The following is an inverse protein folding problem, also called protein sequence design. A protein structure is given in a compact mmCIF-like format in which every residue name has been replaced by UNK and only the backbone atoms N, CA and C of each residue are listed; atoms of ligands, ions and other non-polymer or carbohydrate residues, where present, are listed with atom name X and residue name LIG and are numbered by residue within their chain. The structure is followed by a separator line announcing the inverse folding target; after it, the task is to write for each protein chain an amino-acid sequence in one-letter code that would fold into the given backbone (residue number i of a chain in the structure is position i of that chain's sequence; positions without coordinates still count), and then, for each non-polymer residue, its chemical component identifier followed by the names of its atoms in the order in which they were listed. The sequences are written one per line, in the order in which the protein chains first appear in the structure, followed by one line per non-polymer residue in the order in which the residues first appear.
data_IF_763987274305
#
_entry.id   IF_763987274305
#
_cell.length_a   1.000
_cell.length_b   1.000
_cell.length_c   1.000
_cell.angle_alpha   90.00
_cell.angle_beta   90.00
_cell.angle_gamma   90.00
#
_symmetry.space_group_name_H-M   'P 1'
#
loop_
_entity.id
_entity.type
_entity.pdbx_description
1 polymer ?
#
# COMPACT_ATOMS: atom_id res chain seq x y z
N UNK A 1 -35.67 64.73 -20.32
CA UNK A 1 -34.77 64.37 -19.72
C UNK A 1 -34.60 62.93 -20.10
N UNK A 2 -33.68 62.02 -21.20
CA UNK A 2 -34.47 60.98 -21.82
C UNK A 2 -32.87 60.03 -20.77
N UNK A 3 -33.15 59.05 -19.77
CA UNK A 3 -31.97 58.50 -19.27
C UNK A 3 -32.00 56.97 -20.41
N UNK A 4 -31.15 57.10 -20.86
CA UNK A 4 -30.74 55.74 -21.95
C UNK A 4 -29.93 54.54 -20.88
N UNK A 5 -30.80 53.75 -20.81
CA UNK A 5 -29.81 52.27 -20.00
C UNK A 5 -28.99 51.73 -20.95
N UNK A 6 -27.85 51.63 -20.32
CA UNK A 6 -26.38 51.18 -21.10
C UNK A 6 -26.46 49.66 -20.36
N UNK A 7 -26.56 48.78 -21.12
CA UNK A 7 -26.75 47.48 -20.78
C UNK A 7 -25.30 46.61 -21.55
N UNK A 8 -24.06 47.10 -21.07
CA UNK A 8 -22.81 46.34 -21.10
C UNK A 8 -22.66 44.94 -20.81
N UNK A 9 -22.74 44.00 -21.72
CA UNK A 9 -22.80 42.69 -22.21
C UNK A 9 -20.85 42.45 -21.56
N UNK A 10 -20.94 41.99 -20.17
CA UNK A 10 -19.47 41.01 -20.03
C UNK A 10 -19.00 40.09 -21.02
N UNK A 11 -17.79 40.05 -21.41
CA UNK A 11 -17.64 38.85 -22.56
C UNK A 11 -17.55 37.61 -21.56
N UNK A 12 -18.15 36.28 -22.00
CA UNK A 12 -17.70 35.33 -21.64
C UNK A 12 -16.11 35.04 -21.07
N UNK A 13 -15.93 34.64 -19.94
CA UNK A 13 -14.42 33.72 -19.55
C UNK A 13 -13.95 32.86 -20.44
N UNK A 14 -13.17 32.74 -21.10
CA UNK A 14 -12.08 31.90 -22.20
C UNK A 14 -12.52 30.58 -21.63
N UNK A 15 -13.33 29.52 -21.94
CA UNK A 15 -12.75 27.70 -21.75
C UNK A 15 -11.31 27.51 -21.51
N UNK A 16 -11.31 27.36 -20.16
CA UNK A 16 -10.43 26.10 -20.04
C UNK A 16 -9.77 25.48 -20.65
N UNK A 17 -9.34 25.11 -21.38
CA UNK A 17 -8.90 23.77 -22.49
C UNK A 17 -8.83 22.65 -21.03
N UNK A 18 -9.18 21.54 -21.34
CA UNK A 18 -9.42 20.14 -20.43
C UNK A 18 -7.56 19.75 -20.45
N UNK A 19 -6.72 19.53 -19.65
CA UNK A 19 -5.07 19.80 -19.28
C UNK A 19 -5.41 18.00 -20.07
N UNK A 20 -4.69 17.70 -21.01
CA UNK A 20 -4.42 16.55 -21.45
C UNK A 20 -2.87 16.09 -21.34
N UNK A 21 -2.79 15.23 -20.27
CA UNK A 21 -1.57 14.88 -19.74
C UNK A 21 -0.75 14.02 -20.79
N UNK A 22 -1.64 12.93 -21.63
CA UNK A 22 -1.14 11.96 -22.39
C UNK A 22 -0.99 12.28 -24.34
N UNK A 23 -1.13 13.87 -24.68
CA UNK A 23 -0.82 14.29 -25.65
C UNK A 23 0.30 14.59 -26.53
N UNK A 24 1.48 14.22 -25.98
CA UNK A 24 2.55 13.70 -26.71
C UNK A 24 3.95 12.78 -25.68
N UNK A 25 3.64 11.67 -25.78
CA UNK A 25 4.73 10.68 -25.47
C UNK A 25 4.92 9.65 -26.34
N UNK A 26 6.07 10.01 -27.54
CA UNK A 26 6.93 9.02 -28.43
C UNK A 26 6.69 7.39 -27.03
N UNK A 27 6.36 6.45 -27.93
CA UNK A 27 6.67 4.94 -27.12
C UNK A 27 8.26 4.44 -26.66
N UNK A 28 8.83 4.43 -26.04
CA UNK A 28 10.44 4.02 -25.60
C UNK A 28 10.79 2.79 -26.29
N UNK A 29 11.86 2.85 -26.86
CA UNK A 29 11.93 1.68 -27.35
C UNK A 29 13.29 0.85 -26.55
N UNK A 30 13.36 -0.01 -26.54
CA UNK A 30 14.47 -1.17 -25.74
C UNK A 30 15.63 -0.91 -26.29
N UNK A 31 15.87 -0.39 -24.81
CA UNK A 31 17.32 -0.33 -24.66
C UNK A 31 18.22 -1.72 -23.08
N UNK A 32 18.21 -2.39 -23.91
CA UNK A 32 18.75 -3.19 -22.58
C UNK A 32 20.32 -3.38 -21.64
N UNK A 33 20.53 -2.29 -20.68
CA UNK A 33 21.51 -2.35 -20.04
C UNK A 33 21.60 -2.99 -18.74
N UNK A 34 22.86 -4.04 -18.57
CA UNK A 34 22.75 -4.97 -17.60
C UNK A 34 22.96 -3.89 -15.69
N UNK A 35 22.25 -4.72 -14.92
CA UNK A 35 22.02 -4.14 -13.66
C UNK A 35 23.16 -3.95 -13.06
N UNK A 36 23.18 -2.59 -12.47
CA UNK A 36 24.47 -2.28 -11.48
C UNK A 36 24.82 -3.42 -10.37
N UNK A 37 25.66 -3.39 -9.84
CA UNK A 37 25.43 -3.97 -8.35
C UNK A 37 24.73 -2.43 -7.04
N UNK A 38 23.82 -3.32 -6.31
CA UNK A 38 23.34 -2.03 -5.50
C UNK A 38 24.78 -0.74 -4.46
N UNK A 39 24.38 0.16 -5.33
CA UNK A 39 25.20 0.99 -4.44
C UNK A 39 24.28 1.80 -3.95
N UNK A 40 24.85 3.12 -2.53
CA UNK A 40 24.72 3.60 -1.23
C UNK A 40 23.97 4.70 -1.89
N UNK A 41 22.10 4.72 -2.98
CA UNK A 41 21.81 5.84 -3.29
C UNK A 41 21.53 6.63 -2.15
N UNK A 42 21.80 7.92 -2.22
CA UNK A 42 21.17 8.85 -1.34
C UNK A 42 20.65 9.62 -2.77
N UNK A 43 18.94 9.46 -2.96
CA UNK A 43 18.65 10.39 -3.61
C UNK A 43 17.55 10.94 -2.60
N UNK A 44 17.51 12.06 -2.08
CA UNK A 44 16.88 12.94 -1.66
C UNK A 44 15.69 13.82 -3.28
N UNK A 45 14.33 13.29 -3.27
CA UNK A 45 13.51 14.29 -4.01
C UNK A 45 14.14 15.47 -3.94
N UNK A 46 14.65 16.38 -5.18
CA UNK A 46 14.15 18.08 -5.36
C UNK A 46 12.61 17.93 -5.14
N UNK A 47 12.42 19.19 -4.58
CA UNK A 47 10.82 19.79 -3.65
C UNK A 47 10.53 18.89 -2.92
N UNK A 48 11.19 18.61 -1.98
CA UNK A 48 11.20 18.14 -0.49
C UNK A 48 10.67 19.66 0.12
N UNK A 49 10.25 19.57 1.25
CA UNK A 49 9.63 20.44 1.96
C UNK A 49 10.11 20.37 3.27
N UNK A 50 10.97 21.37 3.34
CA UNK A 50 11.97 20.66 5.05
C UNK A 50 10.98 20.90 6.32
N UNK A 51 11.49 19.63 6.65
CA UNK A 51 11.26 19.11 8.04
C UNK A 51 10.57 19.92 9.23
N UNK A 52 9.21 20.09 9.47
CA UNK A 52 9.02 20.10 10.76
C UNK A 52 8.57 19.03 11.05
N UNK A 53 9.14 18.58 12.33
CA UNK A 53 8.68 17.29 12.65
C UNK A 53 7.59 17.14 13.41
N UNK A 54 6.39 17.04 12.60
CA UNK A 54 4.68 16.45 12.74
C UNK A 54 4.91 15.20 12.93
N UNK A 55 5.56 14.54 14.49
CA UNK A 55 5.51 13.35 14.79
C UNK A 55 3.79 12.78 13.87
N UNK A 56 2.75 13.10 13.25
CA UNK A 56 1.53 12.53 13.16
C UNK A 56 1.83 12.20 11.09
N UNK A 57 2.68 12.45 10.63
CA UNK A 57 2.67 12.59 8.86
C UNK A 57 4.04 11.63 9.01
N UNK A 58 3.53 10.83 8.58
CA UNK A 58 4.40 9.53 7.64
C UNK A 58 4.43 10.54 5.96
N UNK A 59 5.68 9.95 5.30
CA UNK A 59 5.99 10.03 3.81
C UNK A 59 6.22 9.06 3.13
N UNK A 60 5.64 8.47 2.00
CA UNK A 60 5.75 7.32 1.42
C UNK A 60 5.90 7.70 0.06
N UNK A 61 7.01 7.50 -0.74
CA UNK A 61 7.50 6.98 -1.98
C UNK A 61 7.13 5.54 -2.19
N UNK A 62 6.94 5.48 -3.54
CA UNK A 62 7.16 3.99 -4.24
C UNK A 62 6.50 3.63 -5.80
N UNK A 63 7.62 3.07 -6.34
CA UNK A 63 7.52 2.64 -7.46
C UNK A 63 7.29 0.87 -7.68
N UNK A 64 6.21 0.42 -8.93
CA UNK A 64 6.07 -0.48 -9.62
C UNK A 64 5.81 -1.42 -7.69
N UNK A 65 4.35 -0.88 -7.48
CA UNK A 65 4.07 -1.76 -6.23
C UNK A 65 3.04 -2.36 -6.72
N UNK A 66 2.22 -3.43 -6.14
CA UNK A 66 0.81 -4.16 -6.12
C UNK A 66 0.34 -3.70 -4.73
N UNK A 67 -0.97 -3.81 -4.57
CA UNK A 67 -1.63 -3.58 -3.44
C UNK A 67 -3.18 -4.16 -3.62
N UNK A 68 -3.65 -4.58 -2.81
CA UNK A 68 -4.85 -5.17 -2.32
C UNK A 68 -5.92 -4.65 -1.38
N UNK A 69 -7.12 -3.75 -1.96
CA UNK A 69 -7.92 -3.04 -1.13
C UNK A 69 -9.32 -4.34 -0.51
N UNK A 70 -10.16 -3.29 -0.11
CA UNK A 70 -11.45 -3.53 -0.08
C UNK A 70 -11.61 -5.36 0.16
N UNK A 71 -11.04 -5.95 0.94
CA UNK A 71 -11.20 -7.72 2.05
C UNK A 71 -10.21 -8.32 0.70
N UNK A 72 -9.21 -7.83 -0.07
CA UNK A 72 -8.90 -8.22 -1.25
C UNK A 72 -9.35 -8.46 -2.93
N UNK A 73 -10.35 -7.94 -2.54
CA UNK A 73 -11.40 -7.55 -4.25
C UNK A 73 -10.19 -6.77 -5.11
N UNK A 74 -10.06 -5.02 -4.37
CA UNK A 74 -9.54 -4.38 -5.49
C UNK A 74 -7.93 -4.39 -5.23
N UNK A 75 -7.50 -5.06 -6.16
CA UNK A 75 -6.29 -4.86 -7.41
C UNK A 75 -6.19 -3.71 -7.48
N UNK A 76 -4.65 -3.06 -6.86
CA UNK A 76 -4.43 -1.70 -7.47
C UNK A 76 -2.54 -1.85 -7.69
N UNK A 77 -2.60 -1.21 -9.05
CA UNK A 77 -1.46 -1.42 -9.58
C UNK A 77 -0.80 0.27 -9.39
N UNK A 78 0.23 0.37 -9.09
CA UNK A 78 0.99 1.67 -8.95
C UNK A 78 2.15 1.28 -9.45
N UNK A 79 2.23 2.49 -10.76
CA UNK A 79 3.85 2.72 -11.36
C UNK A 79 4.77 3.40 -10.55
N UNK A 80 4.33 4.36 -9.98
CA UNK A 80 4.71 5.60 -8.96
C UNK A 80 3.75 6.02 -8.51
N UNK A 81 3.77 6.32 -6.86
CA UNK A 81 3.36 6.86 -5.95
C UNK A 81 3.97 7.86 -4.88
N UNK A 82 3.71 8.76 -4.81
CA UNK A 82 4.08 10.01 -3.60
C UNK A 82 2.82 9.71 -2.56
N UNK A 83 2.87 9.70 -1.57
CA UNK A 83 1.62 10.14 -0.57
C UNK A 83 2.08 10.80 1.07
N UNK A 84 1.51 11.45 2.04
CA UNK A 84 1.43 11.41 2.92
C UNK A 84 0.52 10.57 3.35
N UNK A 85 1.20 9.79 5.10
CA UNK A 85 0.05 9.15 5.81
C UNK A 85 -0.14 9.93 7.12
N UNK A 86 -1.54 10.90 7.38
CA UNK A 86 -1.51 11.74 8.30
C UNK A 86 -2.31 10.70 9.33
N UNK A 87 -2.09 10.68 10.33
CA UNK A 87 -2.49 10.29 11.56
C UNK A 87 -3.67 10.94 12.07
N UNK A 88 -4.76 10.18 12.56
CA UNK A 88 -6.14 10.36 12.91
C UNK A 88 -6.20 10.51 14.19
N UNK A 89 -5.53 10.45 15.33
CA UNK A 89 -5.03 10.07 15.91
C UNK A 89 -3.48 10.36 16.86
N UNK A 90 -3.54 11.68 17.18
CA UNK A 90 -1.73 12.38 17.26
C UNK A 90 -1.79 11.80 18.57
N UNK A 91 -2.19 10.73 19.19
CA UNK A 91 -1.85 10.31 20.65
C UNK A 91 -1.65 8.82 20.51
N UNK A 92 -1.58 8.26 19.72
CA UNK A 92 -1.47 7.09 19.25
C UNK A 92 -0.54 6.60 18.55
N UNK A 93 0.29 6.11 18.02
CA UNK A 93 0.86 5.46 16.54
C UNK A 93 -0.10 5.09 15.82
N UNK A 94 0.22 5.82 14.71
CA UNK A 94 -0.50 5.16 13.27
C UNK A 94 -0.57 3.89 13.27
N UNK A 95 -1.61 2.73 12.82
CA UNK A 95 -1.60 1.52 12.56
C UNK A 95 -2.18 1.71 11.33
N UNK A 96 -1.42 1.13 10.45
CA UNK A 96 -1.51 0.80 8.68
C UNK A 96 -2.21 0.11 8.24
N UNK A 97 -2.27 -0.99 9.37
CA UNK A 97 -2.78 -2.19 9.30
C UNK A 97 -4.68 -1.82 9.52
N UNK A 98 -4.77 -1.28 10.82
CA UNK A 98 -6.04 -0.71 11.66
C UNK A 98 -6.73 0.71 10.53
N UNK A 99 -5.81 0.89 9.32
CA UNK A 99 -6.64 1.76 8.58
C UNK A 99 -6.49 3.27 9.31
N UNK A 100 -5.88 3.38 10.68
CA UNK A 100 -6.33 4.64 11.10
C UNK A 100 -5.43 6.24 10.85
N UNK A 101 -5.65 6.31 9.58
CA UNK A 101 -5.25 7.76 8.93
C UNK A 101 -6.00 8.00 7.91
N UNK A 102 -5.31 9.35 7.36
CA UNK A 102 -5.98 10.03 6.12
C UNK A 102 -4.80 9.84 5.55
N UNK A 103 -4.99 9.46 4.15
CA UNK A 103 -3.98 9.33 2.65
C UNK A 103 -4.59 10.27 2.11
N UNK A 104 -3.32 11.04 1.89
CA UNK A 104 -2.81 12.43 0.73
C UNK A 104 -2.31 11.51 -0.07
N UNK A 105 -2.54 11.40 -1.60
CA UNK A 105 -1.88 11.13 -2.79
C UNK A 105 -1.40 12.51 -3.42
N UNK A 106 -0.45 12.82 -3.37
CA UNK A 106 0.21 13.74 -3.87
C UNK A 106 -0.02 13.66 -4.95
N UNK A 107 0.97 12.58 -6.02
CA UNK A 107 1.10 12.40 -7.10
C UNK A 107 1.11 10.91 -7.04
N UNK A 108 0.45 10.58 -8.00
CA UNK A 108 0.49 8.70 -8.77
C UNK A 108 -0.46 8.41 -10.06
N UNK A 109 0.03 7.36 -10.66
CA UNK A 109 -0.42 6.60 -11.52
C UNK A 109 -0.96 5.37 -11.25
N UNK A 110 -2.01 4.91 -11.03
CA UNK A 110 -2.53 3.45 -10.21
C UNK A 110 -3.61 2.97 -11.51
N UNK A 111 -3.52 1.72 -11.64
CA UNK A 111 -3.83 0.93 -12.32
C UNK A 111 -4.82 -0.22 -11.82
N UNK A 112 -6.29 -0.57 -12.39
CA UNK A 112 -7.21 -1.63 -11.79
C UNK A 112 -7.66 -2.07 -13.20
N UNK A 113 -7.85 -3.83 -12.90
CA UNK A 113 -8.05 -4.67 -13.94
C UNK A 113 -9.43 -4.40 -14.28
N UNK A 114 -10.05 -4.80 -15.36
CA UNK A 114 -11.26 -5.14 -15.48
C UNK A 114 -12.02 -6.37 -14.63
N UNK A 115 -11.06 -7.40 -14.37
CA UNK A 115 -11.84 -8.24 -13.08
C UNK A 115 -11.42 -7.57 -11.65
N UNK A 116 -11.01 -6.89 -11.51
CA UNK A 116 -10.83 -6.23 -10.04
C UNK A 116 -11.91 -5.33 -9.93
N UNK A 117 -11.88 -4.33 -11.32
CA UNK A 117 -13.67 -3.40 -10.68
C UNK A 117 -14.65 -4.27 -10.81
N UNK A 118 -14.83 -5.25 -11.91
CA UNK A 118 -15.90 -6.42 -11.65
C UNK A 118 -16.25 -6.77 -10.31
N UNK A 119 -15.06 -7.63 -9.68
CA UNK A 119 -15.12 -7.78 -8.36
C UNK A 119 -15.54 -6.31 -6.99
N UNK A 120 -15.19 -5.76 -7.42
CA UNK A 120 -15.23 -4.42 -6.44
C UNK A 120 -16.27 -4.01 -6.48
N UNK A 121 -17.05 -3.90 -7.87
CA UNK A 121 -18.50 -3.33 -7.83
C UNK A 121 -19.45 -4.43 -7.52
N UNK A 122 -19.11 -5.81 -7.82
CA UNK A 122 -20.47 -6.80 -7.03
C UNK A 122 -20.05 -6.59 -5.98
N UNK A 123 -18.85 -6.68 -5.30
CA UNK A 123 -18.98 -6.16 -3.78
C UNK A 123 -19.61 -5.57 -3.59
N UNK A 124 -19.52 -3.99 -3.52
CA UNK A 124 -20.05 -2.73 -3.01
C UNK A 124 -21.82 -2.87 -3.11
N UNK A 125 -22.27 -3.28 -4.42
CA UNK A 125 -23.96 -3.59 -4.65
C UNK A 125 -24.41 -4.67 -3.59
N UNK A 126 -23.59 -6.09 -3.39
CA UNK A 126 -23.98 -6.49 -2.63
C UNK A 126 -24.15 -6.18 -0.98
N UNK A 127 -23.39 -4.73 -0.37
CA UNK A 127 -23.20 -4.48 0.66
C UNK A 127 -24.15 -3.59 0.54
N UNK A 128 -24.49 -2.60 -0.33
CA UNK A 128 -25.42 -1.54 -0.25
C UNK A 128 -26.95 -2.30 -0.28
N UNK A 129 -27.07 -3.64 -0.77
CA UNK A 129 -28.37 -4.27 -0.99
C UNK A 129 -28.92 -5.65 0.19
N UNK A 130 -27.36 -5.60 0.88
CA UNK A 130 -27.75 -6.30 2.30
C UNK A 130 -28.17 -5.35 3.29
N UNK A 131 -27.45 -4.58 3.28
CA UNK A 131 -27.81 -3.03 4.56
C UNK A 131 -29.38 -2.99 4.18
N UNK A 132 -29.73 -2.36 3.12
CA UNK A 132 -31.12 -2.51 2.66
C UNK A 132 -32.17 -3.45 3.00
N UNK A 133 -31.69 -4.61 3.07
CA UNK A 133 -32.49 -5.57 3.33
C UNK A 133 -33.49 -6.52 2.21
N UNK A 134 -32.47 -6.19 0.66
CA UNK A 134 -33.55 -6.23 -0.54
C UNK A 134 -32.39 -7.34 -1.29
N UNK A 135 -33.03 -7.99 -1.75
CA UNK A 135 -32.35 -8.81 -2.82
C UNK A 135 -31.48 -8.07 -3.92
N UNK A 136 -30.64 -8.34 -4.37
CA UNK A 136 -29.67 -7.59 -5.44
C UNK A 136 -30.16 -8.09 -6.71
N UNK A 137 -30.46 -7.27 -7.32
CA UNK A 137 -31.13 -7.29 -8.47
C UNK A 137 -30.67 -7.57 -9.55
N UNK A 138 -29.09 -7.47 -9.51
CA UNK A 138 -28.16 -7.69 -10.94
C UNK A 138 -27.57 -8.84 -10.26
N UNK A 139 -27.14 -9.59 -11.19
CA UNK A 139 -26.53 -11.03 -11.57
C UNK A 139 -25.59 -11.15 -12.67
N UNK A 140 -24.43 -11.37 -12.22
CA UNK A 140 -23.35 -12.05 -13.64
C UNK A 140 -22.97 -10.07 -14.15
N UNK A 141 -22.57 -9.35 -13.39
CA UNK A 141 -21.55 -8.47 -13.83
C UNK A 141 -20.56 -8.07 -14.17
N UNK A 142 -19.98 -7.64 -15.51
CA UNK A 142 -18.70 -7.72 -15.61
C UNK A 142 -18.48 -6.14 -16.21
N UNK A 143 -17.45 -5.84 -16.06
CA UNK A 143 -16.63 -4.44 -16.03
C UNK A 143 -15.47 -5.39 -16.99
N UNK A 144 -15.36 -4.30 -18.31
CA UNK A 144 -14.66 -4.40 -19.61
C UNK A 144 -14.13 -2.82 -20.25
N UNK A 145 -12.63 -2.65 -19.53
CA UNK A 145 -11.47 -1.92 -20.38
C UNK A 145 -11.37 -1.50 -21.47
N UNK A 146 -11.67 -0.95 -22.39
CA UNK A 146 -11.54 -0.86 -23.94
C UNK A 146 -10.68 0.17 -24.43
N UNK A 147 -9.92 0.01 -25.55
CA UNK A 147 -8.73 1.09 -25.76
C UNK A 147 -9.82 2.23 -26.12
N UNK A 148 -9.08 3.57 -25.90
CA UNK A 148 -10.05 4.93 -26.51
C UNK A 148 -10.96 5.23 -25.26
N UNK A 149 -10.65 5.09 -23.92
CA UNK A 149 -11.76 5.28 -22.76
C UNK A 149 -12.65 5.05 -22.66
N UNK A 150 -13.41 3.99 -23.61
CA UNK A 150 -14.28 2.87 -23.28
C UNK A 150 -14.54 1.92 -22.06
N UNK A 151 -15.94 2.54 -21.70
CA UNK A 151 -15.77 1.43 -20.75
C UNK A 151 -17.25 0.38 -21.20
N UNK A 152 -17.21 -1.02 -21.10
CA UNK A 152 -18.44 -1.60 -21.49
C UNK A 152 -19.15 -2.18 -20.15
N UNK A 153 -19.86 -2.24 -19.23
CA UNK A 153 -20.52 -3.12 -18.01
C UNK A 153 -21.56 -3.97 -18.47
N UNK A 154 -21.69 -5.21 -18.38
CA UNK A 154 -22.80 -6.36 -18.82
C UNK A 154 -23.31 -6.62 -17.51
N UNK A 155 -24.96 -7.55 -17.77
CA UNK A 155 -25.07 -8.34 -16.08
C UNK A 155 -26.31 -8.99 -16.96
N UNK A 156 -26.76 -9.26 -15.59
CA UNK A 156 -28.23 -9.73 -16.08
C UNK A 156 -29.41 -8.98 -14.65
N UNK A 157 -30.20 -8.32 -15.38
CA UNK A 157 -31.38 -7.72 -14.28
C UNK A 157 -32.63 -8.65 -13.81
N UNK A 158 -32.82 -8.76 -12.60
CA UNK A 158 -34.07 -10.00 -12.21
C UNK A 158 -35.35 -8.65 -12.54
N UNK A 159 -35.92 -8.93 -12.86
CA UNK A 159 -37.37 -8.07 -12.81
C UNK A 159 -38.98 -8.86 -12.93
N UNK A 160 -39.59 -8.33 -12.19
CA UNK A 160 -40.80 -9.57 -12.64
C UNK A 160 -40.54 -10.84 -12.59
N UNK A 161 -39.82 -11.84 -12.39
CA UNK A 161 -39.11 -13.16 -12.01
C UNK A 161 -38.40 -13.65 -13.62
N UNK A 162 -37.83 -12.91 -14.25
CA UNK A 162 -37.23 -12.92 -15.14
C UNK A 162 -35.72 -11.94 -15.12
N UNK A 163 -34.70 -12.82 -15.52
CA UNK A 163 -33.54 -12.64 -15.59
C UNK A 163 -33.07 -11.92 -17.41
N UNK A 164 -33.32 -10.17 -17.18
CA UNK A 164 -32.96 -9.56 -18.56
C UNK A 164 -31.43 -9.18 -18.60
N UNK A 165 -30.87 -9.85 -19.60
CA UNK A 165 -29.48 -9.27 -20.22
C UNK A 165 -29.12 -8.15 -20.36
N UNK A 166 -28.42 -7.29 -19.97
CA UNK A 166 -28.34 -5.45 -20.24
C UNK A 166 -26.70 -5.55 -20.53
N UNK A 167 -26.44 -4.55 -21.31
CA UNK A 167 -24.98 -4.44 -21.82
C UNK A 167 -25.05 -2.78 -22.05
N UNK A 168 -24.29 -2.08 -21.57
CA UNK A 168 -23.77 -0.42 -21.23
C UNK A 168 -22.58 -0.54 -21.62
N UNK A 169 -22.67 0.80 -22.77
CA UNK A 169 -20.78 1.12 -22.83
C UNK A 169 -21.12 2.97 -23.20
N UNK A 170 -19.84 3.05 -22.76
CA UNK A 170 -20.05 4.63 -22.23
C UNK A 170 -18.20 5.21 -22.05
N UNK A 171 -18.04 6.48 -22.56
CA UNK A 171 -16.44 6.72 -22.01
C UNK A 171 -16.57 7.53 -20.90
N UNK A 172 -15.30 6.76 -20.59
CA UNK A 172 -14.52 7.36 -18.98
C UNK A 172 -13.58 9.06 -19.36
N UNK A 173 -14.08 9.91 -18.50
CA UNK A 173 -13.37 10.81 -18.34
C UNK A 173 -13.49 11.79 -17.25
N UNK A 174 -12.30 13.04 -17.00
CA UNK A 174 -11.69 13.66 -15.79
C UNK A 174 -12.69 14.82 -15.87
N UNK A 175 -13.51 15.68 -15.63
CA UNK A 175 -14.04 16.35 -15.04
C UNK A 175 -13.04 17.77 -14.22
N UNK A 176 -13.42 19.26 -14.63
CA UNK A 176 -12.46 20.21 -13.95
C UNK A 176 -11.90 20.37 -12.67
N UNK A 177 -13.41 19.47 -11.83
CA UNK A 177 -12.92 19.54 -10.27
C UNK A 177 -12.65 18.19 -9.99
N UNK A 178 -11.81 17.16 -10.86
CA UNK A 178 -10.95 15.81 -10.28
C UNK A 178 -12.17 14.58 -10.14
N UNK A 179 -13.28 14.49 -10.61
CA UNK A 179 -14.66 14.04 -10.54
C UNK A 179 -13.85 13.16 -11.56
N UNK A 180 -14.11 11.34 -11.82
CA UNK A 180 -14.22 10.51 -12.70
C UNK A 180 -15.63 10.47 -13.57
N UNK A 181 -16.06 10.52 -14.44
CA UNK A 181 -17.29 11.21 -15.14
C UNK A 181 -17.21 9.97 -16.22
N UNK A 182 -18.33 9.45 -16.20
CA UNK A 182 -18.72 7.97 -17.08
C UNK A 182 -19.89 8.46 -17.95
N UNK A 183 -19.69 8.51 -19.03
CA UNK A 183 -20.64 9.32 -20.28
C UNK A 183 -21.37 7.98 -20.67
N UNK A 184 -22.69 7.96 -20.86
CA UNK A 184 -23.16 6.67 -21.49
C UNK A 184 -23.52 7.10 -22.65
N UNK A 185 -22.99 6.05 -23.39
CA UNK A 185 -22.57 5.81 -24.92
C UNK A 185 -23.74 4.62 -25.21
N UNK A 186 -23.86 3.44 -25.46
CA UNK A 186 -24.85 3.02 -25.62
C UNK A 186 -25.65 1.83 -24.88
N UNK A 187 -26.89 1.94 -24.75
CA UNK A 187 -27.46 0.86 -23.62
C UNK A 187 -28.31 -0.18 -24.64
N UNK A 188 -28.36 -1.37 -24.01
CA UNK A 188 -29.05 -2.65 -24.53
C UNK A 188 -29.74 -3.34 -23.61
N UNK A 189 -31.17 -3.61 -23.78
CA UNK A 189 -31.44 -4.55 -22.91
C UNK A 189 -32.10 -6.00 -24.10
N UNK A 190 -31.92 -7.30 -23.98
CA UNK A 190 -32.30 -7.80 -24.76
C UNK A 190 -32.04 -7.91 -25.62
N UNK A 191 -30.66 -7.49 -26.15
CA UNK A 191 -30.16 -7.23 -27.35
C UNK A 191 -30.68 -5.80 -28.42
N UNK A 192 -31.81 -5.57 -27.35
CA UNK A 192 -32.71 -4.23 -28.43
C UNK A 192 -31.54 -2.64 -27.67
N UNK A 193 -31.51 -1.34 -29.01
CA UNK A 193 -31.10 -0.50 -27.93
C UNK A 193 -31.82 -0.14 -27.31
N UNK A 194 -32.00 0.10 -25.99
CA UNK A 194 -32.45 1.07 -24.92
C UNK A 194 -32.26 2.84 -24.94
N UNK A 195 -31.62 3.23 -25.75
CA UNK A 195 -31.18 4.43 -25.92
C UNK A 195 -32.49 5.21 -26.60
N UNK A 196 -32.88 4.15 -27.61
CA UNK A 196 -34.41 5.16 -28.42
C UNK A 196 -35.22 5.26 -27.73
N UNK A 197 -35.42 4.48 -26.79
CA UNK A 197 -36.54 4.15 -25.88
C UNK A 197 -36.49 5.12 -24.68
N UNK A 198 -35.54 5.29 -24.23
CA UNK A 198 -35.07 6.36 -23.07
C UNK A 198 -34.96 7.61 -23.37
N UNK A 199 -34.59 7.81 -25.11
CA UNK A 199 -35.00 9.32 -25.72
C UNK A 199 -36.55 9.37 -25.70
N UNK A 200 -37.13 8.50 -26.63
CA UNK A 200 -38.70 8.84 -26.68
C UNK A 200 -39.45 8.77 -25.66
N UNK A 201 -38.86 8.44 -24.31
CA UNK A 201 -39.79 8.70 -22.99
C UNK A 201 -39.12 9.07 -22.06
N UNK A 202 -38.68 10.25 -22.32
CA UNK A 202 -37.74 11.23 -21.13
C UNK A 202 -36.21 10.66 -20.57
N UNK A 203 -36.54 9.14 -20.60
CA UNK A 203 -35.88 8.59 -19.79
C UNK A 203 -34.19 9.29 -19.72
N UNK A 204 -33.65 9.48 -18.57
CA UNK A 204 -32.62 9.28 -18.67
C UNK A 204 -31.89 8.75 -17.18
N UNK A 205 -30.06 8.89 -17.15
CA UNK A 205 -29.92 7.28 -16.42
C UNK A 205 -30.12 7.92 -14.88
N UNK A 206 -30.37 9.75 -14.56
CA UNK A 206 -30.15 9.98 -13.23
C UNK A 206 -31.71 10.02 -12.65
N UNK A 207 -32.70 10.15 -13.81
CA UNK A 207 -33.75 9.46 -13.24
C UNK A 207 -33.98 7.87 -13.08
N UNK A 208 -33.38 7.14 -13.79
CA UNK A 208 -33.61 5.73 -13.52
C UNK A 208 -32.88 5.14 -12.40
N UNK A 209 -31.74 5.75 -12.56
CA UNK A 209 -30.37 4.90 -11.19
C UNK A 209 -31.06 5.45 -9.69
N UNK A 210 -31.46 6.83 -10.27
CA UNK A 210 -31.50 7.80 -8.65
C UNK A 210 -30.38 8.07 -7.72
N UNK A 211 -29.52 7.96 -8.31
CA UNK A 211 -27.95 7.89 -7.33
C UNK A 211 -27.79 9.63 -7.60
N UNK A 212 -28.27 10.17 -6.03
CA UNK A 212 -28.24 11.47 -6.15
C UNK A 212 -27.74 12.02 -4.05
N UNK A 213 -26.68 10.85 -4.23
CA UNK A 213 -25.52 11.25 -3.22
C UNK A 213 -24.28 11.23 -3.04
N UNK A 214 -24.48 12.52 -3.53
CA UNK A 214 -23.17 13.82 -4.11
C UNK A 214 -21.83 13.56 -2.43
N UNK A 215 -22.90 13.57 -1.44
CA UNK A 215 -22.29 13.49 -0.15
C UNK A 215 -21.42 11.97 0.39
N UNK A 216 -21.62 11.13 -0.50
CA UNK A 216 -21.05 9.60 -0.82
C UNK A 216 -20.15 9.47 -2.04
N UNK A 217 -19.84 10.62 -2.70
CA UNK A 217 -18.90 10.86 -3.37
C UNK A 217 -19.40 10.34 -5.01
N UNK A 218 -20.23 9.76 -5.34
CA UNK A 218 -20.79 9.37 -6.46
C UNK A 218 -22.27 9.64 -6.50
N UNK A 219 -22.68 10.33 -7.91
CA UNK A 219 -24.18 10.88 -8.56
C UNK A 219 -24.24 10.38 -9.94
N UNK A 220 -25.77 10.69 -10.29
CA UNK A 220 -25.42 10.72 -11.46
C UNK A 220 -26.16 12.06 -11.89
N UNK A 221 -25.98 12.85 -13.03
CA UNK A 221 -26.37 13.92 -13.77
C UNK A 221 -27.22 13.40 -15.01
N UNK A 222 -28.45 13.46 -15.56
CA UNK A 222 -28.53 13.60 -17.33
C UNK A 222 -28.50 11.70 -17.15
N UNK A 223 -27.33 11.82 -18.53
CA UNK A 223 -26.98 10.51 -18.92
C UNK A 223 -25.38 10.26 -18.46
N UNK A 224 -25.08 10.64 -17.24
CA UNK A 224 -23.56 10.96 -16.81
C UNK A 224 -23.26 10.48 -15.31
N UNK A 225 -22.67 9.26 -15.45
CA UNK A 225 -21.93 9.02 -13.33
C UNK A 225 -21.06 9.77 -13.11
N UNK A 226 -21.25 10.10 -12.09
CA UNK A 226 -19.80 11.02 -11.56
C UNK A 226 -19.86 10.27 -9.92
N UNK A 227 -17.83 10.31 -10.08
CA UNK A 227 -17.22 9.55 -9.06
C UNK A 227 -16.28 10.57 -8.68
N UNK A 228 -16.04 10.84 -7.18
CA UNK A 228 -14.96 11.53 -6.30
C UNK A 228 -14.51 10.26 -5.58
N UNK A 229 -13.26 10.12 -6.26
CA UNK A 229 -12.37 8.75 -5.83
C UNK A 229 -11.98 9.05 -4.37
N UNK A 230 -11.86 10.09 -3.55
CA UNK A 230 -10.86 10.81 -2.44
C UNK A 230 -12.46 10.54 -1.58
N UNK A 231 -13.51 10.83 -1.82
CA UNK A 231 -14.71 11.01 -1.02
C UNK A 231 -15.46 9.33 -0.89
N UNK A 232 -15.37 9.00 -2.21
CA UNK A 232 -16.48 7.68 -2.36
C UNK A 232 -15.50 6.51 -1.39
N UNK A 233 -13.87 6.72 -1.97
CA UNK A 233 -13.11 5.34 -0.61
C UNK A 233 -13.33 5.75 1.04
N UNK A 234 -13.33 7.26 0.75
CA UNK A 234 -13.50 7.94 2.69
C UNK A 234 -15.13 7.27 3.07
N UNK A 235 -16.06 7.02 2.52
CA UNK A 235 -16.75 6.33 3.34
C UNK A 235 -17.09 5.08 2.89
N UNK A 236 -16.26 3.98 2.70
CA UNK A 236 -16.39 2.64 3.14
C UNK A 236 -15.57 2.58 4.17
N UNK A 237 -16.91 2.00 5.38
CA UNK A 237 -16.05 1.82 7.04
C UNK A 237 -14.84 1.43 7.09
N UNK A 238 -14.39 0.66 6.64
CA UNK A 238 -13.01 0.36 6.56
C UNK A 238 -11.84 0.71 6.26
N UNK A 239 -12.03 1.95 5.10
CA UNK A 239 -10.69 2.52 4.25
C UNK A 239 -10.01 3.73 5.04
N UNK A 240 -9.41 4.31 4.68
CA UNK A 240 -8.26 5.68 5.01
C UNK A 240 -9.43 6.68 4.34
N UNK A 241 -9.42 8.28 5.04
CA UNK A 241 -9.87 9.22 4.36
C UNK A 241 -8.89 9.34 3.26
N UNK A 242 -9.33 9.59 2.17
CA UNK A 242 -8.28 9.96 1.29
C UNK A 242 -8.63 11.04 0.49
N UNK A 243 -7.54 11.50 0.24
CA UNK A 243 -7.30 12.82 -0.24
C UNK A 243 -6.17 12.95 -1.96
N UNK A 244 -7.35 12.46 -2.99
CA UNK A 244 -6.55 12.48 -3.91
C UNK A 244 -7.55 13.27 -4.92
N UNK A 245 -6.54 13.98 -6.21
CA UNK A 245 -7.02 14.40 -6.75
C UNK A 245 -6.68 14.23 -8.59
N UNK A 246 -7.95 13.42 -9.07
CA UNK A 246 -7.01 12.89 -10.81
C UNK A 246 -7.19 13.88 -11.42
N UNK A 247 -6.29 13.78 -12.03
CA UNK A 247 -5.86 14.82 -13.24
C UNK A 247 -6.09 14.01 -14.52
N UNK A 248 -6.25 12.50 -14.65
CA UNK A 248 -6.30 12.44 -15.93
C UNK A 248 -6.90 10.72 -15.70
N UNK A 249 -7.76 9.89 -17.07
CA UNK A 249 -8.27 8.78 -16.74
C UNK A 249 -7.47 8.29 -17.87
N UNK A 250 -7.63 7.24 -17.87
CA UNK A 250 -7.21 6.63 -19.93
C UNK A 250 -7.54 4.87 -19.93
N UNK A 251 -8.71 4.45 -20.62
CA UNK A 251 -8.29 2.73 -20.48
C UNK A 251 -7.51 2.59 -21.52
N UNK A 252 -6.84 1.05 -21.28
CA UNK A 252 -6.38 0.25 -22.32
C UNK A 252 -7.35 -1.52 -21.86
N UNK A 253 -6.96 -2.01 -23.15
CA UNK A 253 -7.39 -3.50 -23.20
C UNK A 253 -7.20 -4.36 -21.79
N UNK A 254 -8.05 -4.02 -20.80
CA UNK A 254 -8.21 -4.97 -19.35
C UNK A 254 -7.52 -4.11 -18.33
N UNK A 255 -7.50 -2.93 -18.33
CA UNK A 255 -7.08 -1.91 -17.10
C UNK A 255 -7.57 -0.64 -17.51
N UNK A 256 -7.84 -0.02 -16.43
CA UNK A 256 -8.08 1.56 -16.39
C UNK A 256 -7.03 2.14 -15.73
N UNK A 257 -6.15 3.28 -16.12
CA UNK A 257 -5.33 4.15 -15.50
C UNK A 257 -6.21 5.28 -15.33
N UNK A 258 -5.63 5.53 -13.73
CA UNK A 258 -5.63 6.99 -13.27
C UNK A 258 -4.50 7.50 -12.61
N UNK A 259 -4.55 8.84 -13.30
CA UNK A 259 -3.39 9.92 -12.90
C UNK A 259 -4.20 10.61 -12.20
N UNK A 260 -3.28 10.86 -10.62
CA UNK A 260 -3.75 11.94 -9.32
C UNK A 260 -2.24 12.60 -9.39
N UNK A 261 -2.59 13.88 -8.86
CA UNK A 261 -1.40 14.83 -8.69
C UNK A 261 -2.17 15.60 -8.18
N UNK A 262 -2.07 16.60 -6.87
CA UNK A 262 -1.73 18.06 -6.12
C UNK A 262 -2.27 19.48 -7.29
N UNK A 263 -1.18 19.10 -8.11
CA UNK A 263 -0.65 19.74 -9.12
C UNK A 263 -0.66 19.27 -10.62
N UNK A 264 -0.48 20.20 -12.24
CA UNK A 264 -0.25 19.19 -13.17
C UNK A 264 1.56 19.12 -13.16
N UNK A 265 1.91 19.81 -12.51
CA UNK A 265 3.38 19.59 -12.22
C UNK A 265 3.88 18.08 -11.48
N UNK A 266 3.09 17.98 -10.17
CA UNK A 266 3.33 16.52 -9.80
C UNK A 266 2.73 15.28 -10.27
N UNK A 267 1.61 15.41 -11.55
CA UNK A 267 1.16 14.83 -12.55
C UNK A 267 2.17 14.22 -13.60
N UNK A 268 2.83 15.42 -14.28
CA UNK A 268 4.18 15.14 -14.72
C UNK A 268 5.10 14.73 -14.79
N UNK A 269 5.32 14.67 -13.09
CA UNK A 269 6.58 13.91 -12.34
C UNK A 269 6.15 12.52 -12.06
N UNK A 270 5.31 11.88 -12.14
CA UNK A 270 4.45 10.55 -12.02
C UNK A 270 4.83 9.79 -13.33
N UNK A 271 4.74 10.47 -14.50
CA UNK A 271 4.88 10.34 -16.18
C UNK A 271 6.32 9.99 -16.25
N UNK A 272 6.93 10.92 -15.46
CA UNK A 272 8.85 11.02 -16.06
C UNK A 272 9.16 10.46 -14.76
N UNK A 273 8.62 9.71 -13.41
CA UNK A 273 9.02 8.22 -12.42
C UNK A 273 9.21 7.44 -12.95
N UNK A 274 7.86 7.37 -13.37
CA UNK A 274 7.31 5.89 -14.50
C UNK A 274 8.59 5.50 -15.58
N UNK A 275 8.95 6.58 -16.37
CA UNK A 275 9.73 6.00 -17.99
C UNK A 275 11.08 5.56 -17.13
N UNK A 276 11.49 6.05 -15.94
CA UNK A 276 12.75 5.78 -15.00
C UNK A 276 13.08 4.00 -14.82
N UNK A 277 13.80 3.41 -15.51
CA UNK A 277 13.74 1.91 -15.43
C UNK A 277 14.51 1.62 -13.89
N UNK A 278 13.97 0.76 -12.83
CA UNK A 278 14.54 0.66 -11.55
C UNK A 278 13.78 -0.51 -10.32
N UNK A 279 14.71 -0.80 -10.20
CA UNK A 279 14.09 -2.10 -8.82
C UNK A 279 12.53 -1.46 -8.07
N UNK A 280 11.49 -2.39 -8.13
CA UNK A 280 10.59 -1.76 -7.37
C UNK A 280 10.95 -1.78 -5.75
N UNK A 281 10.23 -0.41 -5.38
CA UNK A 281 11.08 0.06 -3.34
C UNK A 281 9.16 0.94 -3.63
N UNK A 282 9.75 0.61 -2.02
CA UNK A 282 8.78 1.60 -1.24
C UNK A 282 9.99 2.01 -0.36
N UNK A 283 9.62 3.49 -0.24
CA UNK A 283 10.50 4.43 1.32
C UNK A 283 9.47 5.30 1.79
N UNK A 284 10.19 5.24 3.19
CA UNK A 284 9.00 5.92 4.23
C UNK A 284 10.24 7.08 4.87
N UNK A 285 9.42 8.12 5.28
CA UNK A 285 10.36 8.73 6.32
C UNK A 285 9.59 9.43 7.27
N UNK A 286 9.84 9.56 8.56
CA UNK A 286 8.76 10.37 9.23
C UNK A 286 7.48 9.79 9.99
N UNK A 287 7.12 10.28 10.69
CA UNK A 287 5.96 9.77 11.30
C UNK A 287 6.64 8.77 12.17
N UNK A 288 5.56 8.06 13.21
CA UNK A 288 5.30 6.69 13.39
C UNK A 288 4.62 5.93 13.88
N UNK A 289 4.67 4.43 13.39
CA UNK A 289 3.58 3.57 13.32
C UNK A 289 3.93 2.32 12.71
N UNK A 290 3.29 1.38 12.68
CA UNK A 290 3.22 -0.19 12.99
C UNK A 290 3.50 -0.38 11.38
N UNK A 291 4.32 -0.87 11.22
CA UNK A 291 4.90 -1.92 9.73
C UNK A 291 5.10 -3.09 9.98
N UNK A 292 4.37 -4.32 9.83
CA UNK A 292 4.58 -5.36 9.69
C UNK A 292 5.38 -6.35 11.07
N UNK A 293 4.04 -5.95 12.06
CA UNK A 293 4.47 -6.10 13.19
C UNK A 293 5.87 -5.27 14.21
N UNK A 294 6.40 -4.25 13.29
CA UNK A 294 7.49 -3.32 13.93
C UNK A 294 6.77 -1.92 13.97
N UNK A 295 7.04 -1.44 15.58
CA UNK A 295 7.09 -0.20 15.63
C UNK A 295 7.76 0.79 15.45
N UNK A 296 8.05 1.39 14.02
CA UNK A 296 8.54 2.79 13.83
C UNK A 296 8.53 4.33 14.26
N UNK A 297 9.80 4.98 14.77
CA UNK A 297 9.60 5.95 14.80
C UNK A 297 10.90 7.24 14.23
N UNK A 298 10.13 8.12 14.04
CA UNK A 298 11.31 9.12 13.15
C UNK A 298 11.71 8.31 12.30
N UNK A 299 11.24 7.17 11.56
CA UNK A 299 12.46 6.22 10.96
C UNK A 299 12.17 6.98 9.44
N UNK A 300 13.55 6.69 8.73
CA UNK A 300 13.82 6.26 7.53
C UNK A 300 13.87 4.86 7.11
N UNK A 301 12.68 4.55 6.53
CA UNK A 301 12.59 3.24 5.78
C UNK A 301 12.71 3.07 4.23
N UNK A 302 13.51 1.94 3.42
CA UNK A 302 12.83 1.42 2.18
C UNK A 302 12.59 -0.18 2.32
N UNK A 303 11.98 -0.22 1.69
CA UNK A 303 10.93 -1.79 1.15
C UNK A 303 11.98 -2.31 0.08
N UNK A 304 12.37 -3.19 -0.57
CA UNK A 304 13.08 -3.24 -1.96
C UNK A 304 12.38 -4.80 -2.36
N UNK A 305 11.81 -5.09 -3.50
CA UNK A 305 11.64 -6.09 -3.94
C UNK A 305 13.14 -6.92 -4.45
N UNK A 306 13.07 -8.18 -3.65
CA UNK A 306 14.11 -8.93 -4.19
C UNK A 306 14.38 -9.58 -5.43
N UNK A 307 12.63 -9.64 -6.00
CA UNK A 307 12.56 -10.51 -7.29
C UNK A 307 12.59 -9.69 -8.48
N UNK A 308 13.36 -9.20 -9.38
CA UNK A 308 13.57 -8.79 -10.35
C UNK A 308 12.47 -8.92 -11.31
N UNK A 309 11.11 -7.97 -12.00
CA UNK A 309 10.13 -8.29 -12.87
C UNK A 309 9.14 -7.90 -12.80
N UNK A 310 8.83 -8.58 -11.05
CA UNK A 310 7.64 -8.07 -10.45
C UNK A 310 7.10 -7.06 -9.85
N UNK A 311 5.86 -6.48 -9.62
CA UNK A 311 5.72 -5.50 -8.74
C UNK A 311 5.71 -6.16 -7.24
N UNK A 312 6.45 -5.15 -6.69
CA UNK A 312 6.19 -5.10 -5.17
C UNK A 312 4.55 -5.23 -4.32
N UNK A 313 4.69 -6.48 -4.45
CA UNK A 313 3.36 -6.76 -3.89
C UNK A 313 3.26 -6.84 -2.19
N UNK A 314 2.98 -5.59 -1.53
CA UNK A 314 2.62 -5.20 -0.15
C UNK A 314 1.85 -6.51 1.00
N UNK A 315 1.28 -7.13 0.06
CA UNK A 315 0.42 -8.17 0.55
C UNK A 315 1.16 -9.45 0.52
N UNK A 316 2.03 -9.31 0.12
CA UNK A 316 2.48 -11.34 0.08
C UNK A 316 3.20 -11.37 1.36
N UNK A 317 2.74 -12.65 2.21
CA UNK A 317 3.17 -13.29 3.42
C UNK A 317 4.40 -14.13 3.29
N UNK A 318 5.22 -13.87 4.25
CA UNK A 318 6.58 -14.62 4.15
C UNK A 318 7.98 -13.70 3.36
N UNK A 319 8.62 -12.72 4.45
CA UNK A 319 9.56 -11.67 3.82
C UNK A 319 10.65 -12.33 3.28
N UNK A 320 10.37 -13.11 2.71
CA UNK A 320 11.50 -13.60 1.54
C UNK A 320 11.99 -13.07 0.01
N UNK A 321 10.23 -12.27 -0.33
CA UNK A 321 10.53 -11.17 -1.25
C UNK A 321 10.86 -10.19 -0.93
N UNK A 322 11.55 -9.69 0.37
CA UNK A 322 11.15 -7.97 0.70
C UNK A 322 12.77 -8.07 1.56
N UNK A 323 13.19 -6.86 1.33
CA UNK A 323 14.28 -6.40 1.95
C UNK A 323 13.21 -5.18 2.61
N UNK A 324 13.23 -5.23 4.04
CA UNK A 324 13.17 -3.94 4.24
C UNK A 324 14.31 -3.14 5.27
N UNK A 325 15.12 -2.34 5.14
CA UNK A 325 16.22 -1.60 5.17
C UNK A 325 15.96 0.05 6.15
N UNK A 326 16.09 -0.07 7.26
CA UNK A 326 15.76 0.92 7.99
C UNK A 326 17.62 1.89 8.26
N UNK A 327 17.42 2.81 7.69
CA UNK A 327 18.28 4.05 7.42
C UNK A 327 18.44 5.14 8.52
N UNK A 328 17.83 5.55 8.77
CA UNK A 328 17.30 6.23 10.48
C UNK A 328 16.46 5.90 11.34
N UNK A 329 16.52 6.16 12.28
CA UNK A 329 14.74 6.65 13.52
C UNK A 329 15.23 5.26 14.35
N UNK A 330 14.08 5.10 15.28
CA UNK A 330 14.06 4.06 15.94
C UNK A 330 13.15 2.66 15.84
N UNK A 331 13.68 1.27 15.25
CA UNK A 331 12.84 0.53 15.21
C UNK A 331 12.30 -0.18 16.87
N UNK A 332 11.01 0.07 16.94
CA UNK A 332 10.64 -0.85 18.60
C UNK A 332 10.17 -2.46 18.11
N UNK A 333 10.82 -3.58 18.45
CA UNK A 333 10.11 -4.72 18.55
C UNK A 333 9.30 -5.13 19.61
N UNK A 334 7.89 -6.00 19.21
CA UNK A 334 7.30 -5.68 20.35
C UNK A 334 7.78 -7.14 21.01
N UNK A 335 7.91 -7.64 22.86
CA UNK A 335 8.20 -8.53 23.02
C UNK A 335 7.54 -9.99 22.51
N UNK A 336 6.59 -10.02 22.14
CA UNK A 336 6.46 -11.21 21.37
C UNK A 336 6.64 -11.42 19.92
N UNK A 337 6.95 -10.33 18.99
CA UNK A 337 7.34 -10.73 17.83
C UNK A 337 9.12 -10.41 17.86
N UNK A 338 9.46 -10.27 18.39
CA UNK A 338 11.12 -10.27 18.86
C UNK A 338 11.42 -11.36 19.59
N UNK A 339 10.69 -12.63 20.35
CA UNK A 339 10.33 -13.61 20.48
C UNK A 339 10.28 -14.86 19.36
N UNK A 340 9.27 -14.22 18.67
CA UNK A 340 9.05 -15.06 17.20
C UNK A 340 10.28 -14.92 16.23
N UNK A 341 11.01 -13.76 16.21
CA UNK A 341 11.81 -13.30 15.32
C UNK A 341 13.30 -14.23 15.86
N UNK A 342 13.69 -14.74 17.04
CA UNK A 342 14.42 -15.26 18.02
C UNK A 342 14.70 -16.67 17.61
N UNK A 343 12.97 -17.10 17.75
CA UNK A 343 13.13 -18.46 17.24
C UNK A 343 13.17 -18.92 15.69
N UNK A 344 13.01 -18.06 14.97
CA UNK A 344 12.62 -17.95 12.96
C UNK A 344 14.43 -18.20 12.88
N UNK A 345 14.93 -17.62 13.43
CA UNK A 345 16.50 -17.05 13.36
C UNK A 345 17.11 -17.88 13.89
N UNK A 346 16.86 -18.56 15.20
CA UNK A 346 17.79 -19.86 16.00
C UNK A 346 16.92 -21.14 15.07
N UNK A 347 16.28 -21.46 14.52
CA UNK A 347 15.47 -22.09 13.92
C UNK A 347 15.50 -23.45 15.01
N UNK A 348 14.68 -24.67 14.23
CA UNK A 348 15.06 -26.16 14.70
C UNK A 348 16.18 -26.71 14.08
N UNK A 349 16.58 -27.01 14.70
CA UNK A 349 18.21 -28.03 14.37
C UNK A 349 18.42 -29.25 15.14
N UNK A 350 18.98 -30.44 14.51
CA UNK A 350 19.02 -31.81 15.03
C UNK A 350 20.05 -31.72 16.59
N UNK A 351 20.50 -30.15 16.48
CA UNK A 351 21.43 -29.75 17.95
C UNK A 351 20.44 -29.23 18.47
N UNK A 352 19.85 -28.36 18.80
CA UNK A 352 18.65 -27.83 19.23
C UNK A 352 17.32 -27.46 18.97
N UNK A 353 16.55 -28.43 19.78
CA UNK A 353 14.96 -28.85 19.40
C UNK A 353 14.05 -28.29 20.50
N UNK A 354 12.78 -28.03 20.50
CA UNK A 354 12.17 -27.51 21.66
C UNK A 354 11.97 -26.03 22.08
N UNK A 355 12.57 -25.29 20.80
CA UNK A 355 13.08 -23.45 21.47
C UNK A 355 11.78 -23.06 22.17
N UNK A 356 11.93 -22.66 23.30
CA UNK A 356 11.28 -21.62 23.82
C UNK A 356 12.09 -20.66 24.26
N UNK A 357 11.26 -19.07 23.51
CA UNK A 357 12.14 -17.81 24.30
C UNK A 357 10.81 -16.94 25.05
N UNK A 358 11.28 -15.96 25.97
CA UNK A 358 10.68 -15.03 26.89
C UNK A 358 11.79 -14.40 26.85
N UNK A 359 11.33 -13.47 27.30
CA UNK A 359 11.69 -11.81 27.39
C UNK A 359 11.59 -11.59 28.58
N UNK A 360 12.51 -10.98 29.58
CA UNK A 360 13.09 -10.60 30.29
C UNK A 360 14.25 -9.10 30.88
N UNK A 361 13.22 -8.32 30.08
CA UNK A 361 14.46 -7.09 30.40
C UNK A 361 14.88 -6.67 28.99
N UNK A 362 16.31 -7.02 29.66
CA UNK A 362 17.60 -6.63 28.92
C UNK A 362 18.17 -7.62 28.28
N UNK A 363 17.39 -9.42 28.62
CA UNK A 363 17.84 -10.25 27.88
C UNK A 363 16.48 -10.78 27.46
N UNK A 364 17.11 -12.17 26.97
CA UNK A 364 15.50 -12.83 26.50
C UNK A 364 16.27 -14.42 27.22
N UNK A 365 15.40 -15.05 28.01
CA UNK A 365 15.77 -16.57 28.11
C UNK A 365 15.30 -17.42 27.03
N UNK A 366 16.32 -18.44 27.27
CA UNK A 366 15.88 -19.37 25.62
C UNK A 366 16.27 -20.72 26.66
N UNK A 367 15.02 -21.36 26.14
CA UNK A 367 15.21 -23.43 26.59
C UNK A 367 15.03 -24.41 25.63
N UNK A 368 15.04 -25.34 26.11
CA UNK A 368 15.05 -26.30 24.70
C UNK A 368 15.78 -27.49 24.76
N UNK A 369 15.87 -28.20 23.86
CA UNK A 369 16.63 -29.51 24.22
C UNK A 369 18.08 -29.52 23.49
N UNK A 370 18.95 -29.41 24.17
CA UNK A 370 20.62 -29.95 22.98
C UNK A 370 20.51 -31.07 22.98
N UNK A 371 20.95 -31.43 21.41
CA UNK A 371 21.08 -32.88 20.84
C UNK A 371 19.63 -33.77 21.19
N UNK A 372 18.48 -32.85 20.80
CA UNK A 372 17.18 -33.72 21.31
C UNK A 372 16.59 -34.74 22.63
N UNK A 373 17.91 -34.33 23.55
CA UNK A 373 17.70 -34.95 25.22
C UNK A 373 17.93 -34.01 26.25
N UNK A 374 18.54 -33.56 26.37
CA UNK A 374 19.33 -32.55 27.50
C UNK A 374 18.57 -31.24 27.19
N UNK A 375 17.69 -31.04 28.18
CA UNK A 375 17.24 -29.66 28.67
C UNK A 375 18.13 -28.44 29.09
N UNK A 376 18.08 -27.55 28.21
CA UNK A 376 19.31 -26.23 28.33
C UNK A 376 18.53 -25.04 28.95
N UNK A 377 19.01 -24.43 29.16
CA UNK A 377 18.46 -23.28 29.65
C UNK A 377 19.29 -21.78 29.62
N UNK A 378 19.16 -20.82 28.80
CA UNK A 378 20.36 -19.54 28.92
C UNK A 378 19.83 -18.63 28.65
N UNK A 379 20.44 -17.43 29.00
CA UNK A 379 20.38 -15.89 28.98
C UNK A 379 20.77 -15.05 27.55
N UNK A 380 19.99 -14.96 26.68
CA UNK A 380 21.08 -13.99 25.70
C UNK A 380 20.62 -12.81 25.81
N UNK A 381 21.85 -12.03 25.86
CA UNK A 381 21.81 -10.38 25.91
C UNK A 381 21.99 -9.99 24.16
N UNK A 382 21.80 -8.31 23.67
CA UNK A 382 21.29 -8.19 22.97
C UNK A 382 22.38 -6.62 23.10
N UNK A 383 23.21 -6.66 22.17
CA UNK A 383 24.02 -5.38 22.11
C UNK A 383 24.53 -4.92 20.56
N UNK A 384 24.80 -3.68 20.23
CA UNK A 384 25.33 -3.92 18.92
C UNK A 384 27.18 -4.26 18.94
N UNK A 385 27.65 -4.86 17.45
CA UNK A 385 29.05 -5.02 17.65
C UNK A 385 29.17 -3.35 17.11
N UNK A 386 30.43 -3.57 16.71
CA UNK A 386 31.45 -2.21 16.05
C UNK A 386 31.18 -1.62 14.95
N UNK A 387 30.89 -2.67 13.99
CA UNK A 387 30.49 -2.09 12.69
C UNK A 387 28.96 -2.54 12.51
N UNK A 388 28.15 -2.34 13.45
CA UNK A 388 26.79 -1.96 14.11
C UNK A 388 26.12 -2.99 13.34
N UNK A 389 26.02 -4.04 13.37
CA UNK A 389 25.57 -5.22 13.56
C UNK A 389 24.75 -5.38 14.87
N UNK A 390 23.57 -6.67 15.20
CA UNK A 390 23.05 -6.45 16.23
C UNK A 390 23.57 -7.93 16.40
N UNK A 391 24.21 -8.14 17.75
CA UNK A 391 24.60 -9.37 18.69
C UNK A 391 23.88 -9.68 19.65
N UNK A 392 23.96 -11.22 19.40
CA UNK A 392 23.69 -11.90 20.44
C UNK A 392 24.40 -12.42 21.09
N UNK A 393 24.78 -12.72 22.77
CA UNK A 393 25.70 -13.24 23.68
C UNK A 393 25.08 -13.75 24.74
N UNK A 394 24.93 -15.25 24.53
CA UNK A 394 24.67 -15.93 25.33
C UNK A 394 25.62 -16.16 26.89
N UNK A 395 24.46 -16.08 27.79
CA UNK A 395 25.62 -16.30 29.13
C UNK A 395 24.19 -17.33 30.21
N UNK A 396 24.80 -17.41 31.03
CA UNK A 396 24.54 -18.67 32.66
C UNK A 396 23.64 -19.60 31.88
N UNK A 397 24.66 -19.96 31.11
CA UNK A 397 23.85 -21.42 30.04
C UNK A 397 23.90 -22.60 31.26
N UNK A 398 22.84 -23.16 31.12
CA UNK A 398 22.61 -24.34 32.58
C UNK A 398 22.49 -25.69 31.85
N UNK A 399 22.41 -26.54 31.74
CA UNK A 399 22.20 -28.57 31.49
C UNK A 399 21.16 -28.53 32.63
N UNK A 400 20.28 -29.70 32.04
CA UNK A 400 18.91 -30.12 33.68
C UNK A 400 18.91 -28.98 34.66
N UNK A 401 18.89 -27.94 33.97
CA UNK A 401 18.18 -26.13 35.38
C UNK A 401 19.43 -26.26 36.21
N UNK A 402 20.18 -26.86 36.08
CA UNK A 402 21.46 -26.73 37.64
C UNK A 402 22.59 -26.99 37.26
N UNK A 403 22.96 -27.43 36.08
CA UNK A 403 24.91 -28.28 35.69
C UNK A 403 25.12 -27.02 34.56
N UNK A 404 25.62 -26.24 35.37
CA UNK A 404 26.59 -24.90 34.55
C UNK A 404 27.61 -25.86 33.37
N UNK A 405 26.99 -25.06 32.18
CA UNK A 405 27.78 -25.47 30.72
C UNK A 405 29.19 -24.50 30.51
N UNK A 406 30.17 -25.29 30.14
CA UNK A 406 31.02 -24.18 29.78
C UNK A 406 30.48 -23.36 28.60
N UNK A 407 31.35 -22.07 28.65
CA UNK A 407 30.53 -20.81 27.67
C UNK A 407 30.65 -20.91 26.25
N UNK A 408 31.62 -22.12 25.71
CA UNK A 408 32.27 -22.29 24.41
C UNK A 408 31.48 -23.20 23.77
N UNK A 409 30.82 -23.95 24.51
CA UNK A 409 30.23 -25.28 24.25
C UNK A 409 28.67 -24.68 23.94
N UNK A 410 28.12 -23.67 24.79
CA UNK A 410 26.76 -23.79 24.11
C UNK A 410 26.69 -22.39 22.91
N UNK A 411 27.89 -21.42 23.25
CA UNK A 411 28.73 -20.12 22.24
C UNK A 411 28.74 -21.11 20.82
N UNK A 412 29.42 -22.29 20.76
CA UNK A 412 29.47 -22.79 19.46
C UNK A 412 28.56 -23.78 18.93
N UNK A 413 27.31 -23.90 19.64
CA UNK A 413 25.84 -24.42 19.40
C UNK A 413 25.29 -23.29 18.44
N UNK A 414 25.06 -22.39 19.30
CA UNK A 414 24.40 -21.30 19.38
C UNK A 414 24.84 -20.40 17.98
N UNK A 415 26.03 -20.73 17.62
CA UNK A 415 26.82 -20.46 16.09
C UNK A 415 26.55 -21.01 15.20
N UNK A 416 25.82 -22.34 15.08
CA UNK A 416 25.74 -23.21 14.29
C UNK A 416 24.16 -23.12 13.79
N UNK A 417 23.44 -23.11 14.75
CA UNK A 417 21.72 -22.53 14.94
C UNK A 417 21.60 -21.52 14.30
N UNK A 418 21.86 -20.30 14.75
CA UNK A 418 21.48 -18.84 14.40
C UNK A 418 21.30 -19.16 12.75
N UNK A 419 20.68 -18.71 11.88
CA UNK A 419 20.97 -18.53 10.37
C UNK A 419 21.33 -17.17 10.00
N UNK A 420 22.17 -17.16 9.14
CA UNK A 420 22.80 -15.89 8.71
C UNK A 420 23.56 -15.29 9.81
N UNK A 421 23.77 -15.84 10.79
CA UNK A 421 24.89 -15.40 12.31
C UNK A 421 26.12 -15.98 11.78
N UNK A 422 27.31 -14.72 11.99
CA UNK A 422 28.70 -14.56 11.83
C UNK A 422 29.12 -14.79 13.56
N UNK A 423 30.05 -15.70 13.93
CA UNK A 423 30.73 -15.77 14.94
C UNK A 423 31.37 -14.36 15.04
N UNK A 424 31.35 -13.28 16.35
CA UNK A 424 31.69 -12.11 16.69
C UNK A 424 31.67 -12.05 17.68
N UNK A 425 33.43 -11.98 18.54
CA UNK A 425 33.86 -12.23 19.79
C UNK A 425 33.41 -13.17 20.88
N UNK A 426 32.34 -13.12 21.71
CA UNK A 426 31.62 -14.14 22.39
C UNK A 426 30.31 -14.66 22.08
N UNK A 427 29.84 -13.97 20.99
CA UNK A 427 28.24 -14.33 20.28
C UNK A 427 28.24 -13.98 19.13
N UNK A 428 26.84 -14.08 18.55
CA UNK A 428 26.88 -13.99 16.86
C UNK A 428 26.00 -12.91 15.99
N UNK A 429 27.08 -12.15 15.42
CA UNK A 429 26.42 -10.82 14.91
C UNK A 429 25.65 -11.28 13.84
N UNK A 430 24.13 -10.68 13.96
CA UNK A 430 23.15 -10.81 12.71
C UNK A 430 22.87 -9.44 12.04
N UNK A 431 23.91 -9.66 10.33
CA UNK A 431 23.46 -8.61 9.40
C UNK A 431 21.91 -8.14 9.34
N UNK A 432 20.94 -9.25 9.58
CA UNK A 432 19.57 -9.26 9.16
C UNK A 432 18.62 -10.07 9.86
N UNK A 433 17.48 -9.80 10.26
CA UNK A 433 16.48 -10.66 11.12
C UNK A 433 15.45 -10.27 10.27
N UNK A 434 14.85 -12.11 9.90
CA UNK A 434 14.14 -12.46 8.94
C UNK A 434 13.50 -11.47 7.86
N UNK A 435 14.80 -11.05 7.37
CA UNK A 435 14.87 -10.10 5.76
C UNK A 435 14.74 -8.70 6.45
N UNK A 436 14.27 -8.48 7.72
CA UNK A 436 15.27 -7.16 7.75
C UNK A 436 16.76 -7.16 7.71
N UNK A 437 17.14 -5.90 7.13
CA UNK A 437 18.70 -5.52 7.21
C UNK A 437 18.12 -4.26 8.13
N UNK A 438 18.62 -4.70 9.22
CA UNK A 438 18.92 -3.52 10.27
C UNK A 438 19.47 -2.12 10.20
N UNK A 439 20.13 -2.12 9.09
CA UNK A 439 21.31 -0.95 8.42
C UNK A 439 22.58 -1.16 10.22
N UNK A 440 22.66 -0.04 10.04
CA UNK A 440 24.01 -0.07 11.29
C UNK A 440 23.14 0.13 12.64
N UNK A 441 23.06 -0.47 13.53
CA UNK A 441 22.60 -0.67 14.86
C UNK A 441 23.73 0.58 15.66
N UNK A 442 23.06 1.14 16.30
CA UNK A 442 23.84 2.58 17.23
C UNK A 442 23.38 1.80 18.40
N UNK A 443 22.55 1.26 18.90
CA UNK A 443 22.26 1.14 20.29
C UNK A 443 20.92 -0.15 20.20
N UNK A 444 21.16 -0.47 21.29
CA UNK A 444 19.66 -1.73 21.46
C UNK A 444 19.50 -1.16 22.96
N UNK A 445 18.57 -1.51 23.63
CA UNK A 445 17.65 -1.15 24.86
C UNK A 445 16.47 -1.35 24.84
N UNK A 446 16.29 -2.23 25.91
CA UNK A 446 14.22 -2.45 26.24
C UNK A 446 13.80 -1.48 26.92
N UNK A 447 12.47 -0.95 26.44
CA UNK A 447 11.71 0.32 26.96
C UNK A 447 10.01 -0.04 26.75
N UNK A 448 9.25 -0.27 27.34
CA UNK A 448 8.17 0.01 27.91
C UNK A 448 7.19 -2.13 26.64
N UNK A 449 7.86 -2.72 26.83
CA UNK A 449 7.78 -4.03 26.44
C UNK A 449 8.10 -3.97 25.16
N UNK A 450 9.35 -3.23 24.56
CA UNK A 450 9.47 -3.32 23.59
C UNK A 450 11.43 -3.53 23.55
N UNK A 451 11.95 -4.29 22.24
CA UNK A 451 13.41 -3.93 22.44
C UNK A 451 13.32 -2.69 21.30
N UNK A 452 13.88 -1.70 21.76
CA UNK A 452 14.46 -0.54 20.44
C UNK A 452 15.95 -1.08 20.19
N UNK A 453 15.74 -1.01 18.72
CA UNK A 453 16.96 -0.82 17.64
C UNK A 453 16.57 0.53 17.76
N UNK A 454 18.20 1.53 17.72
CA UNK A 454 18.31 2.67 17.21
C UNK A 454 19.33 2.69 16.29
N UNK A 455 18.92 3.10 15.05
CA UNK A 455 19.96 3.67 13.78
C UNK A 455 20.82 4.14 13.90
N UNK A 456 22.01 4.14 13.44
CA UNK A 456 23.27 5.11 13.47
C UNK A 456 23.27 5.66 11.79
N UNK A 457 24.01 6.86 11.88
CA UNK A 457 24.49 7.26 9.99
C UNK A 457 25.28 6.60 9.52
#
# INVERSE_FOLDING_TARGET
MRIEANTAVRPAAPAQQAYNPYAAYPSAGTSTVAAPAFGSDSFVPTGYVPYSPNQNVAYGQGKNLGLRLLDKTLGIKSSYIEAAFIDKTPHNPMDIEEVDFNLHVKAAEVSVSDVDATLTLEQILREEFAESGKPMPIENLRVAFDPHNQVRIEGKVKTMGMRLPFSVSGQVNVDTAGQIRYDLGQAKVLGLPANGLMKAFGLTLDRLAKLRTPQDGYYTEKNSFYLNLGQTISQIGSAPGLHAQVRGVRTHLGSLQILVGDTPEDAKRVIQEKSITGPAYVKASGGHGYIDGFFLKEGDISIYDRTPGSPLNLNATGGMERTLQLHKGMVGISDQRFEELIKEEIGDSDDLTDIETSLKGQYAKVSGKLFGAIPISLNMTFSPTSDGRLMFTASGAKALGFVPLPSGLVSGQLQKVVKGGEPYGKGVALGQMSGMDLGYVRNVYHQNGYIVLESGK
#
